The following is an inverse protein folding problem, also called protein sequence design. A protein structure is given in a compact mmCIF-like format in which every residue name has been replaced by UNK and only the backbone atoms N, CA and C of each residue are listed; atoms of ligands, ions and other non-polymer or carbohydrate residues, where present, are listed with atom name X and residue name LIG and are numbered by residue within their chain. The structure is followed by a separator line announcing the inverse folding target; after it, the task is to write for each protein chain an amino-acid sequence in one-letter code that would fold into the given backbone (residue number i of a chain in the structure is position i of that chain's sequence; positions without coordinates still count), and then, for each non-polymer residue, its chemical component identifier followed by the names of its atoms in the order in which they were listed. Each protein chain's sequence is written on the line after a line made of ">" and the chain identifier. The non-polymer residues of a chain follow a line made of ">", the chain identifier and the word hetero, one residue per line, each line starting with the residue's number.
data_IF_685298648306
#
_entry.id   IF_685298648306
#
_cell.length_a   1.000
_cell.length_b   1.000
_cell.length_c   1.000
_cell.angle_alpha   90.00
_cell.angle_beta   90.00
_cell.angle_gamma   90.00
#
_symmetry.space_group_name_H-M   'P 1'
#
loop_
_entity.id
_entity.type
_entity.pdbx_description
1 polymer ?
#
# COMPACT_ATOMS: atom_id res chain seq x y z
N UNK A 1 1.40 -5.24 -12.58
CA UNK A 1 2.17 -6.35 -12.05
C UNK A 1 1.00 -7.28 -12.53
N UNK A 2 1.41 -8.84 -12.18
CA UNK A 2 0.43 -9.88 -12.45
C UNK A 2 -0.32 -10.53 -11.02
N UNK A 3 -1.38 -10.44 -11.73
CA UNK A 3 -2.52 -10.62 -10.00
C UNK A 3 -2.17 -12.02 -9.74
N UNK A 4 -1.67 -12.92 -9.65
CA UNK A 4 -2.02 -14.26 -9.31
C UNK A 4 -0.07 -13.96 -8.16
N UNK A 5 0.38 -13.15 -8.40
CA UNK A 5 1.57 -12.95 -7.72
C UNK A 5 1.04 -12.07 -6.20
N UNK A 6 0.28 -11.48 -6.71
CA UNK A 6 -0.30 -10.23 -5.69
C UNK A 6 -1.43 -11.49 -4.42
N UNK A 7 -2.21 -12.22 -5.40
CA UNK A 7 -2.73 -13.40 -4.63
C UNK A 7 -2.34 -13.90 -3.72
N UNK A 8 -0.85 -15.01 -4.35
CA UNK A 8 0.66 -15.51 -3.34
C UNK A 8 0.86 -14.68 -2.12
N UNK A 9 0.86 -13.33 -2.37
CA UNK A 9 1.56 -12.54 -1.40
C UNK A 9 0.72 -12.54 -0.38
N UNK A 10 -0.97 -12.57 -0.47
CA UNK A 10 -1.99 -12.67 0.61
C UNK A 10 -2.16 -13.80 1.37
N UNK A 11 -1.62 -14.90 0.63
CA UNK A 11 -2.46 -15.84 1.09
C UNK A 11 -1.41 -16.32 1.89
N UNK A 12 0.04 -15.86 1.83
CA UNK A 12 1.18 -16.59 2.60
C UNK A 12 1.31 -16.25 4.11
N UNK A 13 1.08 -17.35 4.42
CA UNK A 13 1.12 -17.29 6.23
C UNK A 13 1.99 -16.09 6.72
N UNK A 14 1.86 -15.23 7.49
CA UNK A 14 2.48 -14.02 8.18
C UNK A 14 1.98 -14.03 9.60
N UNK A 15 3.24 -13.96 10.56
CA UNK A 15 3.32 -14.04 11.84
C UNK A 15 3.03 -12.33 12.23
N UNK A 16 1.68 -12.10 12.97
CA UNK A 16 1.27 -11.11 13.06
C UNK A 16 2.05 -10.39 14.73
N UNK A 17 2.96 -10.91 14.83
CA UNK A 17 4.02 -10.27 16.07
C UNK A 17 4.96 -9.70 15.14
N UNK A 18 5.34 -9.57 14.08
CA UNK A 18 6.15 -8.69 13.13
C UNK A 18 5.82 -7.32 13.19
N UNK A 19 4.34 -6.86 13.59
CA UNK A 19 4.07 -5.63 13.84
C UNK A 19 4.37 -4.89 14.68
N UNK A 20 5.19 -3.44 14.73
CA UNK A 20 6.00 -2.88 15.42
C UNK A 20 5.10 -1.62 15.69
N UNK A 21 5.07 -0.35 14.55
CA UNK A 21 4.83 0.44 14.99
C UNK A 21 3.65 1.15 13.40
N UNK A 22 3.20 1.81 13.54
CA UNK A 22 2.19 2.18 12.30
C UNK A 22 3.09 3.05 10.99
N UNK A 23 2.81 2.08 9.80
CA UNK A 23 4.03 2.23 8.49
C UNK A 23 5.64 1.79 8.38
N UNK A 24 5.73 1.22 10.06
CA UNK A 24 7.16 0.47 9.91
C UNK A 24 7.28 -0.07 8.32
N UNK A 25 8.15 -0.47 8.41
CA UNK A 25 8.69 -1.53 7.22
C UNK A 25 9.36 -2.81 7.89
N UNK A 26 8.66 -4.41 8.06
CA UNK A 26 8.83 -5.17 8.67
C UNK A 26 9.11 -6.16 7.50
N UNK A 27 10.21 -7.06 8.13
CA UNK A 27 10.76 -8.15 7.15
C UNK A 27 10.41 -9.63 7.96
N UNK A 28 9.92 -10.68 7.07
CA UNK A 28 9.52 -11.74 7.79
C UNK A 28 10.99 -12.32 7.53
N UNK A 29 12.05 -12.77 8.46
CA UNK A 29 13.13 -13.48 8.26
C UNK A 29 13.36 -15.01 7.20
N UNK A 30 12.01 -15.85 7.41
CA UNK A 30 12.23 -16.92 6.88
C UNK A 30 11.54 -17.14 5.46
N UNK A 31 10.49 -16.02 4.91
CA UNK A 31 9.86 -15.79 3.97
C UNK A 31 10.53 -14.92 2.85
N UNK A 32 11.56 -13.94 3.65
CA UNK A 32 12.31 -12.37 3.48
C UNK A 32 11.47 -11.60 2.64
N UNK A 33 9.61 -11.79 2.51
CA UNK A 33 8.30 -11.21 2.68
C UNK A 33 8.53 -10.05 3.58
N UNK A 34 8.34 -8.60 2.99
CA UNK A 34 8.53 -7.28 3.46
C UNK A 34 6.82 -6.80 3.52
N UNK A 35 6.66 -5.83 4.56
CA UNK A 35 5.37 -5.82 4.51
C UNK A 35 5.31 -3.99 5.64
N UNK A 36 4.04 -3.32 5.21
CA UNK A 36 4.31 -2.33 5.81
C UNK A 36 2.79 -2.60 7.09
N UNK A 37 2.97 -2.14 7.79
CA UNK A 37 2.52 -2.01 9.82
C UNK A 37 1.65 -1.41 9.55
N UNK A 38 -0.10 -1.72 9.54
CA UNK A 38 -1.09 -0.71 9.48
C UNK A 38 -1.27 -0.24 10.71
N UNK A 39 -2.54 0.41 11.14
CA UNK A 39 -2.66 1.41 12.30
C UNK A 39 -3.00 0.17 13.53
N UNK A 40 -3.53 -0.74 13.22
CA UNK A 40 -3.62 -1.60 14.89
C UNK A 40 -2.33 -2.49 14.48
N UNK A 41 -1.85 -2.89 15.58
CA UNK A 41 -1.34 -4.34 15.77
C UNK A 41 -1.79 -6.27 15.23
N UNK A 42 -0.93 -6.43 14.71
CA UNK A 42 -0.79 -7.60 13.40
C UNK A 42 -1.44 -6.98 12.21
N UNK A 43 -2.11 -5.70 12.02
CA UNK A 43 -2.26 -5.33 10.32
C UNK A 43 -0.87 -5.34 9.54
N UNK A 44 -0.53 -6.23 8.87
CA UNK A 44 0.30 -6.18 7.81
C UNK A 44 -0.24 -6.51 6.68
N UNK A 45 0.25 -5.43 5.53
CA UNK A 45 0.26 -5.24 4.23
C UNK A 45 1.47 -6.05 3.14
N UNK A 46 1.27 -6.77 2.67
CA UNK A 46 2.79 -7.32 1.94
C UNK A 46 3.08 -6.26 1.04
N UNK A 47 3.97 -5.84 1.09
CA UNK A 47 4.57 -4.78 0.20
C UNK A 47 5.02 -5.84 -1.34
N UNK A 48 4.27 -5.22 -1.80
CA UNK A 48 3.86 -5.17 -3.56
C UNK A 48 5.03 -4.49 -4.56
N UNK A 49 5.48 -2.91 -4.01
CA UNK A 49 6.25 -2.70 -4.62
C UNK A 49 6.61 -1.30 -3.52
N UNK A 50 7.80 -0.97 -3.70
CA UNK A 50 8.36 0.14 -3.03
C UNK A 50 9.37 0.60 -3.74
N UNK A 51 9.57 1.93 -3.60
CA UNK A 51 10.39 2.96 -3.71
C UNK A 51 11.56 3.59 -3.07
N UNK A 52 11.35 4.98 -3.41
CA UNK A 52 12.40 5.57 -2.68
C UNK A 52 11.76 6.76 -1.81
N UNK A 53 11.35 6.19 -0.38
CA UNK A 53 10.83 7.42 0.36
C UNK A 53 8.98 6.64 0.16
N UNK A 54 8.99 5.37 -0.29
CA UNK A 54 7.34 5.06 -0.16
C UNK A 54 7.36 3.46 -0.17
N UNK A 55 6.07 2.76 -0.16
CA UNK A 55 5.85 2.10 -0.45
C UNK A 55 4.56 1.70 -0.17
N UNK A 56 3.95 0.10 -1.33
CA UNK A 56 2.78 -0.32 -1.49
C UNK A 56 2.23 -1.19 -1.61
N UNK A 57 1.05 -1.77 -0.76
CA UNK A 57 1.02 -3.10 -0.29
C UNK A 57 -0.72 -2.78 -0.43
N UNK A 58 -1.17 -4.11 -0.03
CA UNK A 58 -2.78 -4.77 -0.20
C UNK A 58 -2.69 -5.57 0.70
N UNK A 59 -3.75 -5.66 1.84
CA UNK A 59 -3.98 -6.63 2.51
C UNK A 59 -5.80 -6.97 2.24
N UNK A 60 -6.04 -8.45 2.73
CA UNK A 60 -7.20 -8.94 2.94
C UNK A 60 -7.87 -8.59 4.28
N UNK A 61 -9.18 -8.60 4.73
CA UNK A 61 -9.54 -8.00 5.93
C UNK A 61 -10.52 -9.56 5.63
N UNK A 62 -10.22 -10.01 6.90
CA UNK A 62 -10.97 -11.57 7.10
C UNK A 62 -12.05 -11.28 7.52
N UNK A 63 -13.02 -10.38 8.43
CA UNK A 63 -14.03 -10.06 8.81
C UNK A 63 -14.56 -9.96 7.92
N UNK A 64 -14.31 -9.23 6.65
CA UNK A 64 -15.32 -8.35 5.70
C UNK A 64 -15.44 -8.65 4.27
N UNK A 65 -14.81 -9.91 4.03
CA UNK A 65 -14.19 -10.03 2.52
C UNK A 65 -13.91 -8.80 1.77
N UNK A 66 -13.06 -7.94 2.11
CA UNK A 66 -12.50 -6.31 1.74
C UNK A 66 -10.97 -6.54 1.94
N UNK A 67 -10.91 -5.82 0.85
CA UNK A 67 -9.29 -5.56 0.24
C UNK A 67 -8.86 -3.97 0.81
N UNK A 68 -7.65 -3.73 1.30
CA UNK A 68 -7.20 -2.66 1.72
C UNK A 68 -5.93 -2.41 0.92
N UNK A 69 -6.30 -1.01 0.21
CA UNK A 69 -4.85 -0.91 -0.75
C UNK A 69 -4.35 0.42 0.02
N UNK A 70 -3.12 0.19 0.50
CA UNK A 70 -2.29 1.30 1.36
C UNK A 70 -1.06 1.58 0.53
N UNK A 71 -0.89 2.89 0.37
CA UNK A 71 0.00 3.41 -0.10
C UNK A 71 0.98 4.34 1.40
N UNK A 72 1.78 3.94 1.68
CA UNK A 72 2.88 4.23 2.74
C UNK A 72 4.03 5.46 2.56
N UNK A 73 3.98 6.53 2.69
CA UNK A 73 5.22 7.34 2.85
C UNK A 73 5.48 7.77 3.88
N UNK A 74 7.46 7.03 3.60
CA UNK A 74 7.83 7.53 5.23
C UNK A 74 8.25 8.98 5.55
N UNK A 75 8.10 10.36 4.80
CA UNK A 75 7.49 11.08 5.32
C UNK A 75 6.66 12.29 5.19
N UNK A 76 6.00 12.70 6.41
CA UNK A 76 5.17 13.75 6.32
C UNK A 76 4.47 14.30 5.38
N UNK A 77 5.16 14.92 4.40
CA UNK A 77 5.26 15.53 3.56
C UNK A 77 5.07 14.71 2.18
N UNK A 78 3.85 15.13 1.49
CA UNK A 78 3.47 14.25 -0.02
C UNK A 78 3.57 15.54 -0.81
N UNK A 79 3.63 15.84 -2.20
CA UNK A 79 4.11 16.84 -3.11
C UNK A 79 2.37 17.00 -3.69
N UNK A 80 2.23 18.25 -3.40
CA UNK A 80 0.45 18.30 -4.15
C UNK A 80 0.18 17.98 -5.35
N UNK A 81 1.28 17.18 -6.67
CA UNK A 81 0.99 16.97 -7.68
C UNK A 81 0.78 15.28 -7.55
N UNK A 82 1.33 15.03 -6.84
CA UNK A 82 1.36 13.65 -6.21
C UNK A 82 -0.11 12.95 -5.01
N UNK A 83 -0.19 14.23 -4.43
CA UNK A 83 -1.74 14.22 -3.31
C UNK A 83 -2.87 13.71 -4.81
N UNK A 84 -3.15 14.59 -5.25
CA UNK A 84 -4.09 15.31 -6.36
C UNK A 84 -4.43 14.00 -7.16
N UNK A 85 -3.23 13.09 -7.57
CA UNK A 85 -2.90 12.05 -8.44
C UNK A 85 -3.78 10.62 -7.72
N UNK A 86 -3.41 10.54 -6.46
CA UNK A 86 -3.62 9.39 -5.42
C UNK A 86 -5.02 9.40 -5.16
N UNK A 87 -5.83 11.02 -4.39
CA UNK A 87 -6.71 11.34 -4.46
C UNK A 87 -8.09 10.93 -5.60
N UNK A 88 -7.79 11.29 -6.83
CA UNK A 88 -8.28 11.35 -7.78
C UNK A 88 -8.57 9.44 -8.13
N UNK A 89 -7.52 8.46 -7.44
CA UNK A 89 -7.57 6.90 -7.25
C UNK A 89 -8.40 6.65 -6.07
N UNK A 90 -9.42 7.48 -5.32
CA UNK A 90 -10.28 6.98 -4.39
C UNK A 90 -9.32 7.67 -3.05
N UNK A 91 -8.09 7.12 -2.62
CA UNK A 91 -7.20 6.56 -1.65
C UNK A 91 -7.40 8.46 -1.17
N UNK A 92 -7.87 7.66 0.70
CA UNK A 92 -7.82 8.94 1.49
C UNK A 92 -6.53 9.20 1.95
N UNK A 93 -6.26 10.41 2.30
CA UNK A 93 -4.66 10.81 3.03
C UNK A 93 -4.73 10.41 4.47
N UNK A 94 -3.99 10.07 4.93
CA UNK A 94 -4.10 9.71 6.80
C UNK A 94 -3.08 9.99 7.53
N UNK A 95 -3.03 10.39 8.38
CA UNK A 95 -1.69 10.61 9.15
C UNK A 95 -2.12 10.13 10.83
N UNK A 96 -1.04 9.47 11.71
CA UNK A 96 -1.72 9.31 13.22
C UNK A 96 -0.38 9.86 13.60
N UNK A 97 -0.28 10.26 15.16
CA UNK A 97 0.50 10.44 16.25
C UNK A 97 1.34 8.71 15.97
N UNK A 98 2.72 8.96 15.92
CA UNK A 98 3.53 7.74 15.77
C UNK A 98 3.82 7.51 14.25
N UNK A 99 2.96 7.53 13.85
CA UNK A 99 2.96 6.77 12.37
C UNK A 99 4.53 7.33 11.52
N UNK A 100 4.60 6.62 10.83
CA UNK A 100 6.00 6.80 10.48
C UNK A 100 5.66 7.23 8.31
N UNK A 101 5.67 8.48 8.88
CA UNK A 101 5.58 9.67 7.88
C UNK A 101 4.16 9.99 7.61
N UNK A 102 3.25 9.69 6.73
CA UNK A 102 1.48 9.32 6.27
C UNK A 102 1.22 8.07 5.36
N UNK A 103 -0.06 7.98 5.26
CA UNK A 103 -0.13 6.76 4.31
C UNK A 103 -1.59 7.51 3.57
N UNK A 104 -1.98 7.26 2.45
CA UNK A 104 -3.22 6.94 1.73
C UNK A 104 -4.03 5.31 1.63
N UNK A 105 -4.56 5.13 1.86
CA UNK A 105 -5.96 4.11 1.76
C UNK A 105 -6.94 4.37 1.43
N UNK A 106 -7.72 3.35 0.66
CA UNK A 106 -8.63 2.82 0.35
C UNK A 106 -9.44 1.53 0.65
N UNK A 107 -10.54 1.48 0.86
CA UNK A 107 -11.51 -0.03 1.35
C UNK A 107 -12.34 -0.36 -0.05
N UNK A 108 -12.27 -1.65 -0.42
CA UNK A 108 -12.80 -2.73 -1.54
C UNK A 108 -13.39 -3.25 -0.45
N UNK A 109 -15.11 -3.23 -1.01
CA UNK A 109 -15.63 -4.55 -0.57
C UNK A 109 -15.87 -5.85 -1.31
N UNK A 110 -15.30 -6.80 -1.04
CA UNK A 110 -15.64 -8.13 -2.35
C UNK A 110 -14.72 -7.33 -3.46
N UNK A 111 -14.12 -6.35 -3.54
CA UNK A 111 -14.00 -6.52 -4.95
C UNK A 111 -12.53 -6.00 -4.94
N UNK A 112 -12.04 -7.41 -5.57
CA UNK A 112 -10.39 -7.70 -5.41
C UNK A 112 -9.69 -7.14 -6.61
N UNK A 113 -10.70 -6.79 -7.84
CA UNK A 113 -10.51 -6.55 -9.17
C UNK A 113 -10.29 -4.79 -9.57
N UNK A 114 -10.75 -4.38 -8.72
CA UNK A 114 -10.87 -2.60 -8.51
C UNK A 114 -9.77 -2.87 -7.56
N UNK A 115 -9.42 -3.23 -6.18
CA UNK A 115 -8.39 -3.60 -5.37
C UNK A 115 -6.82 -3.44 -6.09
N UNK A 116 -7.16 -4.49 -7.01
CA UNK A 116 -5.92 -4.39 -8.11
C UNK A 116 -5.40 -3.07 -9.04
N UNK A 117 -6.67 -3.41 -9.81
CA UNK A 117 -6.19 -1.74 -10.48
C UNK A 117 -6.00 -0.54 -10.01
N UNK A 118 -6.70 -0.17 -8.53
CA UNK A 118 -5.96 0.74 -7.83
C UNK A 118 -4.93 1.24 -7.36
N UNK A 119 -4.20 -0.62 -6.75
CA UNK A 119 -2.72 -0.72 -6.34
C UNK A 119 -1.90 -0.43 -8.07
N UNK A 120 -2.51 -1.12 -9.03
CA UNK A 120 -1.19 -1.02 -9.94
C UNK A 120 -1.30 0.61 -10.68
N UNK A 121 -2.37 1.30 -10.49
CA UNK A 121 -2.64 2.73 -10.89
C UNK A 121 -2.08 3.69 -9.93
N UNK A 122 -1.93 3.09 -8.41
CA UNK A 122 -1.18 4.23 -7.65
C UNK A 122 0.64 3.94 -7.66
N UNK A 123 0.85 2.58 -7.79
CA UNK A 123 2.10 2.22 -8.29
C UNK A 123 2.86 2.91 -9.51
N UNK A 124 1.88 3.26 -11.16
CA UNK A 124 2.32 3.83 -12.10
C UNK A 124 2.63 5.39 -11.43
N UNK A 125 1.67 6.07 -11.02
CA UNK A 125 1.59 7.12 -10.55
C UNK A 125 2.88 7.53 -9.88
N UNK A 126 2.94 6.76 -9.15
CA UNK A 126 4.87 6.62 -8.09
C UNK A 126 5.70 6.68 -8.86
N UNK A 127 5.90 5.68 -9.58
CA UNK A 127 7.14 5.31 -10.67
C UNK A 127 6.77 6.82 -11.91
N UNK A 128 6.31 7.66 -11.76
CA UNK A 128 6.21 8.74 -12.73
C UNK A 128 5.50 8.31 -14.34
N UNK A 129 5.26 7.33 -14.59
CA UNK A 129 5.03 6.24 -15.38
C UNK A 129 3.66 7.04 -16.53
N UNK A 130 2.94 8.49 -15.62
CA UNK A 130 2.13 8.89 -16.50
C UNK A 130 2.54 10.12 -16.57
N UNK A 131 4.08 10.76 -17.23
CA UNK A 131 4.34 11.99 -17.94
C UNK A 131 4.68 12.20 -18.95
N UNK A 132 4.75 11.15 -19.31
CA UNK A 132 5.30 10.71 -21.37
C UNK A 132 3.99 11.13 -21.86
N UNK A 133 3.10 12.28 -21.92
CA UNK A 133 2.24 12.38 -23.07
C UNK A 133 2.10 13.99 -23.16
N UNK A 134 2.99 14.44 -23.84
CA UNK A 134 2.15 16.05 -24.99
C UNK A 134 3.79 17.02 -24.34
N UNK A 135 4.25 16.72 -25.37
CA UNK A 135 5.42 17.58 -25.65
C UNK A 135 5.02 16.90 -27.29
N UNK A 136 4.68 17.66 -28.21
CA UNK A 136 5.19 18.09 -29.42
C UNK A 136 4.37 19.24 -29.89
#
# INVERSE_FOLDING_TARGET
>A
MNKEEIIRKLEAPVDSSLWTNIGAIVEDEDSKQRYICGTNVGHLYPIIYEGKGYAVGIRKLVTEEAYRVRVQFFSPEVDDELHLKLADLGLEKKSWEGETGCHYSRLFEGDFDSAVDTLNRAISILKGEHNAEDKD
#
